data_IF_818173226572
#
_entry.id   IF_818173226572
#
_cell.length_a   1.000
_cell.length_b   1.000
_cell.length_c   1.000
_cell.angle_alpha   90.00
_cell.angle_beta   90.00
_cell.angle_gamma   90.00
#
_symmetry.space_group_name_H-M   'P 1'
#
loop_
_entity.id
_entity.type
_entity.pdbx_description
1 polymer ?
#
# COMPACT_ATOMS: atom_id res chain seq x y z
N UNK A 1 -0.46 -0.82 24.15
CA UNK A 1 -1.12 -3.08 24.28
C UNK A 1 -0.86 -3.13 23.24
N UNK A 2 -0.21 -4.25 22.96
CA UNK A 2 0.01 -5.31 21.85
C UNK A 2 -0.91 -5.23 20.94
N UNK A 3 -1.03 -4.41 19.86
CA UNK A 3 -2.52 -5.20 18.74
C UNK A 3 -1.72 -6.44 18.42
N UNK A 4 -2.42 -7.35 18.93
CA UNK A 4 -2.78 -9.08 18.07
C UNK A 4 -2.55 -8.82 17.17
N UNK A 5 -1.64 -9.03 16.00
CA UNK A 5 -1.92 -9.84 14.37
C UNK A 5 -2.20 -11.05 14.34
N UNK A 6 -3.84 -10.59 13.37
CA UNK A 6 -4.39 -12.02 13.27
C UNK A 6 -3.66 -13.10 12.00
N UNK A 7 -3.54 -14.31 12.07
CA UNK A 7 -3.14 -15.09 11.04
C UNK A 7 -3.41 -14.82 9.66
N UNK A 8 -2.26 -14.80 8.40
CA UNK A 8 -2.76 -13.93 7.27
C UNK A 8 -3.52 -14.65 6.57
N UNK A 9 -4.69 -14.10 5.52
CA UNK A 9 -5.45 -14.71 4.83
C UNK A 9 -5.27 -14.84 3.21
N UNK A 10 -6.25 -15.81 2.52
CA UNK A 10 -6.26 -15.66 1.19
C UNK A 10 -7.07 -14.90 0.91
N UNK A 11 -7.08 -13.48 0.01
CA UNK A 11 -8.56 -12.61 0.39
C UNK A 11 -8.60 -13.08 -1.34
N UNK A 12 -10.10 -13.75 -1.63
CA UNK A 12 -10.31 -14.51 -2.58
C UNK A 12 -11.77 -14.93 -2.47
N UNK A 13 -12.89 -14.79 -3.35
CA UNK A 13 -14.33 -15.26 -3.35
C UNK A 13 -14.43 -16.48 -3.06
N UNK A 14 -13.17 -18.07 -3.56
CA UNK A 14 -13.45 -19.02 -3.11
C UNK A 14 -12.12 -19.36 -1.72
N UNK A 15 -12.15 -18.32 -1.11
CA UNK A 15 -11.63 -18.78 0.51
C UNK A 15 -12.72 -19.70 1.09
N UNK A 16 -12.36 -20.72 2.14
CA UNK A 16 -13.42 -21.19 2.86
C UNK A 16 -13.18 -19.88 4.16
N UNK A 17 -12.83 -19.06 4.09
CA UNK A 17 -12.95 -18.22 5.47
C UNK A 17 -14.12 -17.52 5.14
N UNK A 18 -14.79 -16.90 5.98
CA UNK A 18 -16.32 -16.19 5.45
C UNK A 18 -15.56 -14.70 5.29
N UNK A 19 -14.72 -14.02 6.34
CA UNK A 19 -14.25 -12.64 6.39
C UNK A 19 -13.19 -12.42 5.04
N UNK A 20 -12.47 -13.36 4.66
CA UNK A 20 -11.54 -13.09 3.66
C UNK A 20 -12.60 -13.20 2.07
N UNK A 21 -13.12 -13.84 1.97
CA UNK A 21 -14.21 -13.95 0.90
C UNK A 21 -15.29 -12.62 0.66
N UNK A 22 -15.71 -12.14 2.00
CA UNK A 22 -16.38 -10.63 2.00
C UNK A 22 -15.33 -9.57 1.60
N UNK A 23 -14.04 -9.83 1.63
CA UNK A 23 -12.90 -8.64 1.16
C UNK A 23 -12.78 -8.95 0.15
N UNK A 24 -13.01 -9.81 -0.61
CA UNK A 24 -12.91 -10.48 -2.09
C UNK A 24 -14.02 -9.14 -2.90
N UNK A 25 -13.50 -8.85 -4.47
CA UNK A 25 -14.14 -8.49 -5.49
C UNK A 25 -15.90 -9.02 -5.86
N UNK A 26 -15.51 -10.23 -5.81
CA UNK A 26 -16.85 -11.03 -6.66
C UNK A 26 -17.23 -11.80 -4.85
N UNK A 27 -18.43 -11.09 -4.35
CA UNK A 27 -18.64 -11.87 -3.51
C UNK A 27 -19.86 -12.54 -3.98
N UNK A 28 -20.63 -11.77 -4.71
CA UNK A 28 -21.85 -12.96 -5.60
C UNK A 28 -21.07 -14.30 -5.77
N UNK A 29 -19.96 -14.62 -6.52
CA UNK A 29 -19.20 -16.01 -6.40
C UNK A 29 -19.43 -16.45 -5.17
N UNK A 30 -18.75 -16.47 -3.99
CA UNK A 30 -18.68 -16.60 -2.81
C UNK A 30 -20.18 -17.34 -1.91
N UNK A 31 -21.22 -16.17 -2.30
CA UNK A 31 -22.39 -16.80 -2.12
C UNK A 31 -23.28 -17.58 -2.26
N UNK A 32 -22.97 -18.10 -3.98
CA UNK A 32 -23.25 -19.35 -4.70
C UNK A 32 -22.25 -20.40 -4.52
N UNK A 33 -21.52 -20.24 -3.59
CA UNK A 33 -20.78 -21.59 -3.35
C UNK A 33 -20.89 -21.55 -2.21
N UNK A 34 -21.78 -20.91 -0.96
CA UNK A 34 -22.32 -20.95 0.19
C UNK A 34 -21.01 -20.47 1.47
N UNK A 35 -20.42 -19.70 0.72
CA UNK A 35 -19.14 -19.13 1.53
C UNK A 35 -19.24 -18.18 2.61
N UNK A 36 -20.22 -17.32 2.01
CA UNK A 36 -20.89 -16.36 2.51
C UNK A 36 -22.54 -16.26 2.67
N UNK A 37 -23.20 -15.89 3.34
CA UNK A 37 -24.78 -15.54 3.76
C UNK A 37 -25.32 -14.88 3.12
N UNK A 38 -24.58 -13.62 2.98
CA UNK A 38 -25.34 -12.23 2.69
C UNK A 38 -25.10 -11.81 1.57
N UNK A 39 -25.28 -10.98 0.67
CA UNK A 39 -24.89 -10.15 -0.39
C UNK A 39 -24.14 -9.21 0.12
N UNK A 40 -23.24 -8.49 -0.94
CA UNK A 40 -22.25 -7.63 -0.63
C UNK A 40 -22.82 -6.06 -2.04
N UNK A 41 -23.89 -5.60 -2.81
CA UNK A 41 -24.31 -5.20 -3.41
C UNK A 41 -23.09 -3.82 -3.12
N UNK A 42 -23.29 -3.09 -4.18
CA UNK A 42 -22.34 -1.83 -4.28
C UNK A 42 -22.78 -0.76 -4.89
N UNK A 43 -23.29 0.59 -4.17
CA UNK A 43 -23.53 1.40 -4.59
C UNK A 43 -22.72 2.68 -5.32
N UNK A 44 -21.68 2.62 -6.84
CA UNK A 44 -20.99 2.75 -7.45
C UNK A 44 -21.25 3.79 -8.54
N UNK A 45 -21.32 5.23 -8.26
CA UNK A 45 -20.53 6.24 -9.04
C UNK A 45 -22.59 6.54 -9.90
N UNK A 46 -23.09 6.52 -8.47
CA UNK A 46 -24.82 6.52 -8.87
C UNK A 46 -25.32 5.39 -9.36
N UNK A 47 -24.92 4.06 -9.71
CA UNK A 47 -25.45 2.78 -9.96
C UNK A 47 -24.91 1.80 -9.08
N UNK A 48 -26.36 0.86 -8.79
CA UNK A 48 -26.12 -0.23 -8.03
C UNK A 48 -25.80 -1.26 -8.73
N UNK A 49 -24.53 -1.82 -8.11
CA UNK A 49 -23.98 -3.32 -8.72
C UNK A 49 -24.33 -4.41 -7.68
N UNK A 50 -24.60 -5.49 -8.08
CA UNK A 50 -24.73 -6.53 -7.53
C UNK A 50 -23.22 -6.99 -6.62
N UNK A 51 -22.41 -6.58 -6.96
CA UNK A 51 -20.52 -6.85 -6.12
C UNK A 51 -19.83 -5.75 -6.80
N UNK A 52 -18.79 -5.72 -5.87
CA UNK A 52 -17.60 -4.63 -6.18
C UNK A 52 -17.31 -4.92 -7.58
N UNK A 53 -16.99 -6.36 -7.97
CA UNK A 53 -15.83 -7.14 -8.99
C UNK A 53 -16.96 -6.59 -9.98
N UNK A 54 -18.56 -6.37 -10.18
CA UNK A 54 -19.56 -6.14 -11.25
C UNK A 54 -19.22 -4.77 -11.81
N UNK A 55 -18.77 -3.89 -10.61
CA UNK A 55 -18.63 -2.44 -10.84
C UNK A 55 -17.37 -1.90 -11.40
N UNK A 56 -16.38 -2.77 -10.93
CA UNK A 56 -14.53 -2.61 -11.17
C UNK A 56 -14.87 -3.30 -13.48
N UNK A 57 -15.49 -4.20 -13.37
CA UNK A 57 -15.66 -4.52 -14.58
C UNK A 57 -16.31 -3.80 -15.51
N UNK A 58 -17.40 -3.53 -14.98
CA UNK A 58 -18.40 -2.11 -16.04
C UNK A 58 -17.44 -0.95 -16.05
N UNK A 59 -15.95 -0.49 -15.47
CA UNK A 59 -15.64 0.95 -16.04
C UNK A 59 -14.11 0.61 -15.55
N UNK A 60 -13.82 -1.20 -16.46
CA UNK A 60 -12.32 -0.98 -16.50
C UNK A 60 -12.02 -1.48 -17.96
N UNK A 61 -13.30 -1.86 -18.90
CA UNK A 61 -12.80 -1.86 -20.30
C UNK A 61 -11.86 -1.18 -21.26
N UNK A 62 -11.55 0.03 -20.54
CA UNK A 62 -10.42 0.60 -21.59
C UNK A 62 -9.33 1.09 -20.86
N UNK A 63 -9.11 0.96 -19.65
CA UNK A 63 -8.17 1.48 -18.59
C UNK A 63 -7.19 0.69 -18.69
N UNK A 64 -5.91 1.43 -18.79
CA UNK A 64 -4.70 0.97 -18.60
C UNK A 64 -4.46 0.25 -17.09
N UNK A 65 -3.08 -0.40 -16.51
CA UNK A 65 -2.88 -0.87 -15.28
C UNK A 65 -2.75 -0.34 -14.35
N UNK A 66 -2.57 1.15 -14.80
CA UNK A 66 -2.51 2.31 -13.40
C UNK A 66 -4.24 2.75 -13.10
N UNK A 67 -5.04 3.21 -14.48
CA UNK A 67 -5.88 3.56 -14.35
C UNK A 67 -6.74 2.75 -13.71
N UNK A 68 -6.66 1.02 -13.95
CA UNK A 68 -7.06 0.13 -13.63
C UNK A 68 -7.08 -0.35 -11.95
N UNK A 69 -5.56 0.26 -11.49
CA UNK A 69 -5.41 0.07 -10.04
C UNK A 69 -6.49 1.34 -9.18
N UNK A 70 -5.93 2.66 -9.61
CA UNK A 70 -6.84 3.51 -9.19
C UNK A 70 -8.44 3.51 -8.95
N UNK A 71 -9.19 2.78 -9.85
CA UNK A 71 -10.21 1.94 -10.18
C UNK A 71 -10.23 0.95 -9.15
N UNK A 72 -9.72 0.10 -8.53
CA UNK A 72 -9.98 -0.62 -7.69
C UNK A 72 -9.53 0.06 -6.34
N UNK A 73 -8.65 0.80 -5.87
CA UNK A 73 -8.86 1.56 -4.73
C UNK A 73 -10.18 2.43 -4.51
N UNK A 74 -10.92 2.89 -5.37
CA UNK A 74 -11.93 3.77 -5.29
C UNK A 74 -13.43 2.81 -5.25
N UNK A 75 -13.52 1.39 -5.57
CA UNK A 75 -14.25 0.69 -5.10
C UNK A 75 -13.96 0.27 -4.20
N UNK A 76 -13.12 -0.31 -3.93
CA UNK A 76 -12.94 -1.00 -2.08
C UNK A 76 -12.94 -0.09 -0.90
N UNK A 77 -12.65 1.15 -1.74
CA UNK A 77 -12.88 2.12 -0.64
C UNK A 77 -14.29 2.31 -0.43
N UNK A 78 -15.09 2.30 -1.61
CA UNK A 78 -16.88 2.79 -1.15
C UNK A 78 -17.32 1.76 -0.89
N UNK A 79 -16.74 0.20 -1.36
CA UNK A 79 -16.95 -1.08 -0.47
C UNK A 79 -16.62 -1.25 1.23
N UNK A 80 -15.47 -0.43 1.71
CA UNK A 80 -15.22 -0.31 2.99
C UNK A 80 -15.94 0.45 3.38
N UNK A 81 -16.95 1.85 3.19
CA UNK A 81 -17.30 2.83 3.54
C UNK A 81 -18.85 2.72 3.58
N UNK A 82 -19.46 1.65 2.34
CA UNK A 82 -20.68 0.75 2.78
C UNK A 82 -20.41 -0.02 3.69
N UNK A 83 -19.75 -0.73 4.18
CA UNK A 83 -19.86 -2.55 4.63
C UNK A 83 -18.64 -1.72 6.05
N UNK A 84 -19.10 -0.78 6.91
CA UNK A 84 -18.16 -0.26 8.32
C UNK A 84 -17.79 -2.06 8.89
N UNK A 85 -18.52 -2.84 9.28
CA UNK A 85 -17.87 -4.08 10.47
C UNK A 85 -16.90 -4.45 9.28
N UNK A 86 -16.50 -4.30 7.74
CA UNK A 86 -15.09 -5.39 7.42
C UNK A 86 -14.14 -4.45 7.77
N UNK A 87 -14.14 -3.40 7.74
CA UNK A 87 -12.83 -1.79 7.86
C UNK A 87 -12.85 -2.05 9.45
N UNK A 88 -14.09 -2.17 10.46
CA UNK A 88 -13.43 -2.54 11.83
C UNK A 88 -12.84 -3.75 12.33
N UNK A 89 -13.17 -4.94 11.66
CA UNK A 89 -13.04 -7.02 11.37
C UNK A 89 -10.89 -5.87 10.61
N UNK A 90 -10.72 -5.47 9.92
CA UNK A 90 -9.69 -5.46 9.41
C UNK A 90 -8.48 -4.79 10.52
N UNK A 91 -9.38 -3.39 11.57
CA UNK A 91 -8.89 -2.93 12.65
C UNK A 91 -8.34 -3.96 13.36
N UNK A 92 -9.17 -4.50 14.12
CA UNK A 92 -9.18 -5.49 14.94
C UNK A 92 -8.33 -6.82 14.74
N UNK A 93 -7.64 -7.26 13.68
CA UNK A 93 -6.92 -8.27 12.91
C UNK A 93 -5.54 -7.42 12.64
N UNK A 94 -5.71 -6.32 13.21
CA UNK A 94 -3.96 -5.61 12.89
C UNK A 94 -3.94 -4.36 11.88
N UNK A 95 -5.19 -3.70 11.13
CA UNK A 95 -4.53 -2.97 10.41
C UNK A 95 -4.34 -3.54 9.44
N UNK A 96 -3.20 -2.46 8.97
CA UNK A 96 -2.37 -1.84 7.77
C UNK A 96 -1.02 -3.30 8.32
N UNK A 97 -0.49 -3.21 9.18
CA UNK A 97 0.23 -4.76 9.17
C UNK A 97 -0.03 -6.26 9.10
N UNK A 98 -1.74 -6.01 9.52
CA UNK A 98 -1.59 -7.36 8.91
C UNK A 98 -2.60 -7.47 7.47
N UNK A 99 -3.19 -6.85 7.17
CA UNK A 99 -3.05 -6.70 5.50
C UNK A 99 -1.78 -6.92 4.63
N UNK A 100 -0.15 -6.75 4.94
CA UNK A 100 0.95 -6.43 4.50
C UNK A 100 1.02 -8.09 4.49
N UNK A 101 0.77 -8.70 5.30
CA UNK A 101 0.55 -10.59 5.39
C UNK A 101 -0.26 -11.06 5.25
N UNK A 102 -1.09 -10.77 4.76
CA UNK A 102 -2.11 -11.22 3.55
C UNK A 102 -1.74 -11.15 2.03
N UNK A 103 -2.78 -12.35 1.19
CA UNK A 103 -2.53 -12.63 -0.20
C UNK A 103 -3.75 -12.56 -0.58
N UNK A 104 -3.25 -12.40 -2.46
CA UNK A 104 -4.39 -12.52 -2.95
C UNK A 104 -3.83 -13.69 -4.25
N UNK A 105 -4.32 -15.04 -4.00
CA UNK A 105 -3.94 -15.79 -5.48
C UNK A 105 -5.29 -16.35 -5.92
N UNK A 106 -6.07 -16.00 -7.11
CA UNK A 106 -6.58 -16.27 -7.74
C UNK A 106 -6.16 -17.69 -8.23
N UNK A 107 -6.72 -18.57 -9.23
CA UNK A 107 -6.38 -19.31 -10.19
C UNK A 107 -6.29 -18.80 -11.17
N UNK A 108 -5.45 -17.47 -11.69
CA UNK A 108 -6.15 -16.68 -12.60
C UNK A 108 -4.36 -16.22 -12.87
N UNK A 109 -4.18 -16.14 -14.57
CA UNK A 109 -2.97 -16.00 -15.22
C UNK A 109 -2.24 -14.48 -15.38
N UNK A 110 -3.06 -13.69 -14.67
CA UNK A 110 -2.39 -12.00 -14.57
C UNK A 110 -1.99 -12.09 -13.11
N UNK A 111 -0.51 -11.89 -12.84
CA UNK A 111 0.46 -11.94 -11.88
C UNK A 111 0.55 -10.53 -11.00
N UNK A 112 0.14 -9.35 -11.87
CA UNK A 112 0.24 -8.30 -11.15
C UNK A 112 -0.83 -8.12 -9.59
N UNK A 113 -1.61 -8.39 -9.85
CA UNK A 113 -2.67 -8.46 -9.06
C UNK A 113 -2.06 -9.98 -7.89
N UNK A 114 -1.67 -10.83 -7.87
CA UNK A 114 -1.26 -11.58 -7.39
C UNK A 114 -0.34 -11.80 -6.16
N UNK A 115 0.05 -12.34 -4.88
CA UNK A 115 1.12 -12.05 -4.07
C UNK A 115 0.20 -11.51 -3.16
N UNK A 116 1.82 -11.72 -1.84
CA UNK A 116 1.84 -11.07 -0.64
C UNK A 116 1.88 -9.46 -0.32
N UNK A 117 0.72 -9.25 0.66
CA UNK A 117 0.93 -7.64 1.17
C UNK A 117 1.55 -6.83 -0.42
N UNK A 118 2.03 -5.75 -0.28
CA UNK A 118 2.79 -4.81 -1.15
C UNK A 118 3.38 -5.31 -2.51
N UNK A 119 3.52 -6.87 -2.77
CA UNK A 119 3.81 -7.46 -3.60
C UNK A 119 2.50 -7.95 -4.32
N UNK A 120 1.42 -7.27 -4.25
CA UNK A 120 -0.23 -8.05 -4.81
C UNK A 120 -0.72 -6.70 -5.29
N UNK A 121 -0.56 -6.14 -6.21
CA UNK A 121 -1.68 -5.12 -6.80
C UNK A 121 -3.35 -5.14 -5.85
N UNK A 122 -3.73 -6.29 -5.88
CA UNK A 122 -4.56 -6.05 -5.20
C UNK A 122 -4.67 -6.15 -3.52
N UNK A 123 -4.17 -6.68 -2.84
CA UNK A 123 -3.74 -6.38 -1.58
C UNK A 123 -3.43 -4.82 -1.44
N UNK A 124 -2.52 -4.60 -2.31
CA UNK A 124 -2.35 -3.18 -2.43
C UNK A 124 -3.06 -2.05 -2.60
N UNK A 125 -4.06 -2.24 -3.40
CA UNK A 125 -5.45 -1.44 -3.69
C UNK A 125 -5.97 -1.14 -2.48
N UNK A 126 -5.96 -2.43 -1.70
CA UNK A 126 -7.03 -3.06 -0.16
C UNK A 126 -6.35 -2.60 0.65
N UNK A 127 -5.17 -2.17 0.67
CA UNK A 127 -4.37 -1.03 1.97
C UNK A 127 -4.83 0.47 1.53
N UNK A 128 -4.65 0.55 0.35
CA UNK A 128 -5.28 1.98 0.17
C UNK A 128 -6.37 2.35 0.72
N UNK A 129 -7.25 1.61 -0.04
CA UNK A 129 -8.96 1.70 0.39
C UNK A 129 -8.82 1.78 2.43
N UNK A 130 -8.33 0.93 2.34
CA UNK A 130 -8.31 0.54 4.06
C UNK A 130 -7.87 1.90 4.69
N UNK A 131 -6.66 2.63 4.53
CA UNK A 131 -5.97 4.11 4.73
C UNK A 131 -7.39 5.04 4.74
N UNK A 132 -8.01 5.38 3.22
CA UNK A 132 -9.32 6.37 2.79
C UNK A 132 -10.22 6.10 3.60
N UNK A 133 -10.25 5.12 4.60
CA UNK A 133 -11.62 4.90 5.15
C UNK A 133 -11.53 5.03 6.73
N UNK A 134 -10.32 4.31 7.07
CA UNK A 134 -10.19 4.00 8.51
C UNK A 134 -9.20 5.29 9.13
N UNK A 135 -8.47 5.60 8.12
CA UNK A 135 -7.75 6.80 9.06
C UNK A 135 -7.99 8.04 8.05
N UNK A 136 -9.13 8.81 8.22
CA UNK A 136 -9.74 9.92 7.31
C UNK A 136 -8.35 10.90 8.14
N UNK A 137 -7.67 11.83 6.82
CA UNK A 137 -6.52 12.53 7.19
C UNK A 137 -7.01 13.94 8.38
N UNK A 138 -6.63 12.98 9.88
CA UNK A 138 -6.49 14.00 10.56
C UNK A 138 -5.44 15.06 10.62
N UNK A 139 -6.09 15.88 10.64
CA UNK A 139 -5.70 17.55 11.51
C UNK A 139 -4.19 17.47 12.05
N UNK A 140 -3.51 18.44 11.38
CA UNK A 140 -2.37 19.21 11.33
C UNK A 140 -2.18 19.34 13.25
N UNK A 141 -1.10 18.70 13.93
CA UNK A 141 -1.05 19.36 15.41
C UNK A 141 0.09 20.37 14.85
N UNK A 142 -0.25 21.77 14.86
CA UNK A 142 0.41 23.21 15.43
C UNK A 142 1.98 22.55 16.86
N UNK A 143 3.24 22.23 15.97
CA UNK A 143 3.94 22.40 17.31
C UNK A 143 4.88 23.58 17.02
N UNK A 144 5.18 24.40 17.66
CA UNK A 144 5.44 25.70 17.61
C UNK A 144 7.43 25.14 17.72
N UNK A 145 7.99 25.70 16.77
CA UNK A 145 8.89 26.39 16.83
C UNK A 145 10.23 25.72 17.50
N UNK A 146 11.46 24.87 17.44
CA UNK A 146 12.28 24.79 18.44
C UNK A 146 13.39 23.35 17.86
N UNK A 147 14.81 23.75 17.35
CA UNK A 147 15.58 24.62 16.94
C UNK A 147 16.30 23.38 15.47
N UNK A 148 16.60 24.27 14.63
CA UNK A 148 17.99 23.88 13.88
C UNK A 148 18.77 24.23 14.28
N UNK A 149 19.66 22.29 13.99
CA UNK A 149 21.53 22.77 14.18
C UNK A 149 21.44 22.46 12.71
N UNK A 150 22.51 23.49 12.23
CA UNK A 150 23.14 23.33 11.03
C UNK A 150 24.35 22.94 11.30
N UNK A 151 24.27 21.58 9.94
CA UNK A 151 25.35 20.98 9.41
C UNK A 151 25.55 20.85 7.78
N UNK A 152 25.34 21.66 7.43
CA UNK A 152 26.42 22.25 6.17
C UNK A 152 26.61 21.03 4.92
N UNK A 153 26.16 21.27 3.98
CA UNK A 153 26.70 21.51 2.09
C UNK A 153 27.01 20.18 1.71
N UNK A 154 27.88 19.26 2.22
CA UNK A 154 28.79 18.25 1.78
C UNK A 154 27.77 16.89 1.37
N UNK A 155 26.39 16.99 2.00
CA UNK A 155 25.68 15.86 1.72
C UNK A 155 24.77 15.62 0.08
N UNK A 156 24.38 17.06 0.21
CA UNK A 156 23.29 17.13 -1.03
C UNK A 156 23.70 16.70 -2.25
N UNK A 157 24.98 16.94 -2.72
CA UNK A 157 25.60 15.82 -4.13
C UNK A 157 25.69 14.73 -4.41
N UNK A 158 25.63 13.79 -2.91
CA UNK A 158 25.94 12.41 -3.07
C UNK A 158 24.86 11.49 -2.75
N UNK A 159 23.06 12.27 -2.52
CA UNK A 159 22.43 11.84 -2.51
C UNK A 159 20.91 11.09 -3.17
N UNK A 160 21.94 11.33 -4.92
CA UNK A 160 21.11 11.48 -6.02
C UNK A 160 21.31 9.54 -6.82
N UNK A 161 22.65 9.19 -6.15
CA UNK A 161 22.90 8.09 -5.77
C UNK A 161 22.47 6.79 -4.59
N UNK A 162 21.75 7.58 -3.99
CA UNK A 162 21.15 6.75 -2.76
C UNK A 162 19.55 6.98 -2.56
N UNK A 163 19.03 7.75 -3.45
CA UNK A 163 17.66 7.70 -3.25
C UNK A 163 17.38 6.97 -4.30
N UNK A 164 16.35 5.74 -4.43
CA UNK A 164 15.76 5.17 -5.47
C UNK A 164 14.55 5.05 -4.73
N UNK A 165 13.56 4.56 -6.38
CA UNK A 165 12.01 4.28 -6.34
C UNK A 165 11.27 3.27 -6.45
N UNK A 166 10.68 2.93 -5.71
CA UNK A 166 9.84 1.77 -6.79
C UNK A 166 8.24 2.01 -7.53
N UNK A 167 7.97 2.42 -8.45
CA UNK A 167 7.07 2.84 -8.79
C UNK A 167 6.00 1.90 -9.10
N UNK A 168 5.82 0.38 -8.01
CA UNK A 168 4.63 -0.54 -8.00
C UNK A 168 4.30 -0.76 -6.91
N UNK A 169 5.48 -0.18 -5.87
CA UNK A 169 5.16 -0.13 -4.18
C UNK A 169 4.67 1.25 -3.89
N UNK A 170 4.88 2.13 -4.54
CA UNK A 170 4.92 4.16 -4.67
C UNK A 170 6.27 4.20 -3.27
N UNK A 171 7.15 3.57 -3.12
CA UNK A 171 8.06 3.83 -2.12
C UNK A 171 9.16 4.32 -2.56
N UNK A 172 9.92 5.41 -1.80
CA UNK A 172 11.21 6.01 -2.07
C UNK A 172 12.21 5.32 -0.91
N UNK A 173 13.09 4.85 -1.47
CA UNK A 173 13.93 4.05 -0.31
C UNK A 173 15.44 5.43 -0.40
N UNK A 174 15.79 5.07 0.90
CA UNK A 174 17.09 6.51 1.00
C UNK A 174 18.22 5.84 1.68
N UNK A 175 19.32 5.70 1.37
CA UNK A 175 20.20 4.54 1.84
C UNK A 175 21.15 5.41 2.88
N UNK A 176 21.46 4.65 4.12
CA UNK A 176 22.58 5.53 5.39
C UNK A 176 22.87 4.84 5.41
N UNK A 177 24.03 5.12 6.24
CA UNK A 177 24.91 4.45 6.76
C UNK A 177 25.26 4.58 8.33
N UNK A 178 24.42 5.26 8.56
CA UNK A 178 23.39 5.63 10.51
C UNK A 178 22.53 5.68 10.16
N UNK A 179 21.60 4.84 11.48
CA UNK A 179 20.47 4.93 11.89
C UNK A 179 19.98 6.15 12.62
N UNK A 180 20.56 6.97 13.06
CA UNK A 180 20.23 8.18 13.74
C UNK A 180 19.53 9.03 12.36
N UNK A 181 20.68 9.32 11.44
CA UNK A 181 20.77 10.23 10.76
C UNK A 181 19.45 9.40 9.39
N UNK A 182 18.98 8.26 9.54
CA UNK A 182 18.08 7.67 9.05
C UNK A 182 16.24 8.14 9.12
N UNK A 183 16.82 8.32 10.63
CA UNK A 183 15.48 8.70 11.27
C UNK A 183 14.99 10.09 11.11
N UNK A 184 16.51 11.27 11.46
CA UNK A 184 16.21 12.65 11.46
C UNK A 184 15.69 12.86 10.07
N UNK A 185 16.05 12.22 8.65
CA UNK A 185 15.93 12.82 7.84
C UNK A 185 14.27 11.87 7.42
N UNK A 186 13.68 10.90 7.90
CA UNK A 186 12.62 10.44 7.72
C UNK A 186 11.25 11.30 8.40
N UNK A 187 11.71 12.10 9.26
CA UNK A 187 10.84 13.11 10.10
C UNK A 187 10.76 14.38 9.37
N UNK A 188 11.99 14.67 8.43
CA UNK A 188 12.51 16.09 7.86
C UNK A 188 11.61 15.44 6.61
N UNK A 189 11.64 14.81 5.90
CA UNK A 189 10.76 14.21 4.04
C UNK A 189 9.73 14.16 4.72
N UNK A 190 9.12 13.75 5.63
CA UNK A 190 7.09 13.73 6.19
C UNK A 190 6.80 15.25 6.35
N UNK A 191 7.80 15.87 7.04
CA UNK A 191 7.27 17.64 7.25
C UNK A 191 7.80 18.06 5.97
N UNK A 192 8.46 18.04 4.72
CA UNK A 192 8.77 18.98 3.88
C UNK A 192 7.97 18.47 2.50
N UNK A 193 7.77 16.85 2.69
CA UNK A 193 7.17 16.52 1.49
C UNK A 193 5.73 16.17 1.29
N UNK A 194 5.54 16.29 2.62
CA UNK A 194 3.55 15.82 2.49
C UNK A 194 3.63 14.26 2.16
N UNK A 195 4.72 13.42 2.78
CA UNK A 195 4.68 11.70 2.49
C UNK A 195 4.38 11.09 3.21
N UNK A 196 2.96 10.74 3.82
CA UNK A 196 2.49 9.65 4.73
C UNK A 196 2.13 9.78 6.06
N UNK A 197 2.14 8.67 6.74
CA UNK A 197 1.75 8.45 7.73
C UNK A 197 2.55 7.99 8.67
N UNK A 198 3.97 7.52 8.16
CA UNK A 198 5.46 7.52 8.89
C UNK A 198 6.19 6.66 7.86
N UNK A 199 7.70 6.87 8.28
CA UNK A 199 8.64 5.95 7.40
C UNK A 199 8.89 4.24 8.55
N UNK A 200 9.72 3.53 7.54
CA UNK A 200 10.55 2.51 8.19
C UNK A 200 11.98 2.61 8.11
N UNK A 201 12.73 1.98 8.69
CA UNK A 201 14.09 1.93 8.35
C UNK A 201 14.33 0.09 8.31
N UNK A 202 15.22 -0.02 7.71
CA UNK A 202 15.33 -1.75 7.65
C UNK A 202 17.00 -1.95 7.50
N UNK A 203 17.29 -2.74 7.91
CA UNK A 203 19.08 -3.20 7.22
C UNK A 203 19.38 -2.90 5.95
N UNK A 204 19.54 -2.52 5.36
CA UNK A 204 20.71 -2.59 4.04
C UNK A 204 21.50 -3.49 3.48
N UNK A 205 21.73 -4.22 2.82
CA UNK A 205 22.01 -5.43 2.09
C UNK A 205 24.02 -4.98 1.66
N UNK A 206 23.62 -3.48 1.38
CA UNK A 206 25.06 -2.64 1.30
C UNK A 206 26.06 -2.89 2.00
N UNK A 207 27.59 -2.87 2.04
CA UNK A 207 28.72 -3.24 3.14
C UNK A 207 28.87 -1.72 3.81
N UNK A 208 28.85 -1.08 3.05
CA UNK A 208 28.97 0.77 3.31
C UNK A 208 27.69 1.49 4.18
N UNK A 209 26.28 0.87 3.13
CA UNK A 209 25.24 1.87 3.83
C UNK A 209 24.75 0.82 4.61
N UNK A 210 24.40 0.51 5.90
CA UNK A 210 23.72 -0.52 6.66
C UNK A 210 22.36 -0.47 6.78
N UNK A 211 21.66 0.79 6.43
CA UNK A 211 19.97 1.33 6.83
C UNK A 211 19.46 1.69 5.44
N UNK A 212 17.94 1.48 5.55
CA UNK A 212 17.16 1.75 4.08
C UNK A 212 16.33 2.03 5.03
N UNK A 213 15.84 4.07 4.59
CA UNK A 213 14.70 4.34 4.91
C UNK A 213 13.60 3.89 3.90
N UNK A 214 12.96 3.65 4.09
CA UNK A 214 11.19 3.39 3.32
C UNK A 214 10.51 4.31 4.01
N UNK A 215 10.17 5.44 2.83
CA UNK A 215 8.91 5.93 3.14
C UNK A 215 7.98 6.42 1.94
N UNK A 216 6.59 5.40 2.49
CA UNK A 216 5.38 5.33 1.44
C UNK A 216 4.85 6.54 0.54
N UNK A 217 4.88 7.00 -0.28
CA UNK A 217 4.60 8.19 -1.32
C UNK A 217 2.81 7.76 -0.99
N UNK A 218 2.02 8.83 -0.73
CA UNK A 218 0.98 9.35 -0.52
C UNK A 218 0.05 9.48 -1.91
N UNK A 219 0.80 10.20 -3.06
CA UNK A 219 0.04 9.90 -4.20
C UNK A 219 1.32 10.08 -5.61
N UNK A 220 0.76 9.38 -6.27
CA UNK A 220 1.67 9.00 -7.56
C UNK A 220 2.31 9.91 -8.52
N UNK A 221 0.95 11.50 -8.20
CA UNK A 221 1.34 12.20 -9.46
C UNK A 221 2.93 13.09 -8.07
N UNK A 222 2.68 13.52 -6.90
CA UNK A 222 3.80 13.51 -5.90
C UNK A 222 5.38 13.02 -6.54
N UNK A 223 5.04 11.95 -6.24
CA UNK A 223 6.10 10.46 -6.31
C UNK A 223 6.86 10.77 -7.66
N UNK A 224 6.13 10.72 -8.72
CA UNK A 224 6.57 10.75 -10.31
C UNK A 224 6.99 12.50 -10.50
N UNK A 225 6.52 13.22 -9.81
CA UNK A 225 7.12 14.41 -10.21
C UNK A 225 8.38 14.63 -9.22
N UNK A 226 8.06 13.86 -8.38
CA UNK A 226 9.80 14.13 -7.14
C UNK A 226 10.91 13.31 -8.21
N UNK A 227 10.53 12.01 -8.43
CA UNK A 227 11.56 11.16 -9.73
C UNK A 227 11.91 12.32 -10.97
N UNK A 228 11.01 12.19 -11.74
CA UNK A 228 11.70 13.40 -12.52
C UNK A 228 12.42 14.11 -12.25
N UNK A 229 12.26 15.34 -11.58
CA UNK A 229 12.78 16.67 -10.81
C UNK A 229 14.06 16.30 -10.40
N UNK A 230 14.19 14.78 -9.79
CA UNK A 230 15.59 14.55 -8.99
C UNK A 230 16.47 14.00 -9.87
N UNK A 231 15.81 13.00 -10.95
CA UNK A 231 16.85 12.53 -12.00
C UNK A 231 17.03 10.92 -10.97
N UNK A 232 16.53 10.65 -9.87
CA UNK A 232 16.86 9.71 -9.41
C UNK A 232 17.02 8.30 -9.81
N UNK A 233 17.95 7.21 -9.59
CA UNK A 233 18.19 6.25 -9.93
C UNK A 233 17.31 4.79 -9.52
N UNK A 234 16.33 4.36 -10.55
CA UNK A 234 15.45 3.04 -10.45
C UNK A 234 16.08 1.85 -9.89
N UNK A 235 15.15 1.69 -8.21
CA UNK A 235 16.02 0.21 -8.10
C UNK A 235 15.47 -0.90 -9.03
N UNK A 236 16.77 -1.93 -9.45
CA UNK A 236 16.68 -2.91 -10.49
C UNK A 236 16.23 -3.82 -9.44
N UNK A 237 15.14 -4.41 -9.58
CA UNK A 237 14.08 -5.54 -8.90
C UNK A 237 14.83 -6.48 -8.00
N UNK A 238 14.52 -6.48 -7.02
CA UNK A 238 15.21 -7.24 -6.10
C UNK A 238 15.26 -8.53 -6.39
N UNK A 239 16.74 -9.42 -6.39
CA UNK A 239 16.78 -10.72 -7.03
C UNK A 239 15.16 -11.44 -6.71
N UNK A 240 14.71 -11.95 -7.94
CA UNK A 240 14.39 -13.78 -7.49
C UNK A 240 15.16 -14.74 -7.26
N UNK A 241 15.48 -14.87 -6.17
CA UNK A 241 16.20 -15.81 -5.74
C UNK A 241 15.52 -17.15 -6.58
N UNK A 242 15.44 -17.41 -7.49
CA UNK A 242 15.27 -18.95 -8.27
C UNK A 242 16.43 -19.42 -8.31
N UNK A 243 16.46 -20.39 -6.84
CA UNK A 243 17.54 -21.23 -6.99
C UNK A 243 17.91 -22.34 -8.24
N UNK A 244 19.15 -22.27 -8.87
CA UNK A 244 19.08 -23.06 -9.74
C UNK A 244 19.22 -24.44 -9.39
N UNK A 245 18.60 -25.66 -9.67
CA UNK A 245 18.54 -26.68 -9.56
C UNK A 245 20.10 -27.15 -10.42
#
# INVERSE_FOLDING_TARGET
MSVTIKPPLNIHSWDKTPFAAALSLFTQSARKSGVLTQDYPLEFRGKTFPCAGTAYQHFNENLDEDEAFELLIEVMSTKLKQYPKLTETITLSGGIDWLKTCFHRPDSCNKFWQGTGYRSGYITALINAYREVAQPPEKIVSIKDEQLIEDRNDDRQKLSNRVFYNPISFELYILFNNKIKAREWGIHLIKELYVGEGFTIQDSSDRDMKFELVVPMVDKTAATTLVELANFACRPHGNNAQNPI
#
